data_IF_622221014351
#
_entry.id   IF_622221014351
#
_cell.length_a   1.000
_cell.length_b   1.000
_cell.length_c   1.000
_cell.angle_alpha   90.00
_cell.angle_beta   90.00
_cell.angle_gamma   90.00
#
_symmetry.space_group_name_H-M   'P 1'
#
loop_
_entity.id
_entity.type
_entity.pdbx_description
1 polymer ?
#
# COMPACT_ATOMS: atom_id res chain seq x y z
N UNK A 1 -4.69 -9.57 14.92
CA UNK A 1 -3.92 -9.87 13.55
C UNK A 1 -2.55 -8.98 14.06
N UNK A 2 -1.39 -8.54 13.09
CA UNK A 2 -0.41 -8.29 13.26
C UNK A 2 -0.47 -7.46 11.89
N UNK A 3 -0.33 -6.17 11.52
CA UNK A 3 -0.68 -5.72 10.17
C UNK A 3 0.75 -5.03 10.18
N UNK A 4 1.39 -4.90 9.09
CA UNK A 4 2.45 -3.75 8.81
C UNK A 4 2.05 -2.97 7.31
N UNK A 5 2.09 -1.90 7.33
CA UNK A 5 1.95 -0.92 6.81
C UNK A 5 2.97 -0.11 6.24
N UNK A 6 3.12 -0.66 4.16
CA UNK A 6 5.15 -0.06 4.40
C UNK A 6 4.38 0.49 3.63
N UNK A 7 5.19 1.86 2.94
CA UNK A 7 4.61 3.12 2.21
C UNK A 7 6.24 3.47 1.64
N UNK A 8 5.75 3.99 0.27
CA UNK A 8 6.48 4.99 -0.20
C UNK A 8 5.89 6.22 -0.16
N UNK A 9 6.19 7.38 -0.08
CA UNK A 9 5.40 8.91 -0.42
C UNK A 9 6.71 9.91 -0.42
N UNK A 10 6.27 9.93 -1.90
CA UNK A 10 6.99 11.40 -2.18
C UNK A 10 6.42 13.11 -2.15
N UNK A 11 4.96 13.15 -2.18
CA UNK A 11 5.07 14.56 -1.14
C UNK A 11 4.25 14.43 -0.28
N UNK A 12 3.59 13.21 0.07
CA UNK A 12 3.31 13.07 1.70
C UNK A 12 1.81 13.05 1.49
N UNK A 13 0.97 12.50 0.63
CA UNK A 13 0.05 12.08 0.48
C UNK A 13 -0.20 10.49 0.72
N UNK A 14 0.99 9.65 -0.03
CA UNK A 14 0.47 8.15 0.60
C UNK A 14 1.14 8.30 2.07
N UNK A 15 1.83 9.26 2.25
CA UNK A 15 1.60 8.94 3.96
C UNK A 15 0.82 9.62 4.96
N UNK A 16 -0.01 10.88 4.58
CA UNK A 16 -1.21 10.84 4.76
C UNK A 16 -1.88 10.01 4.95
N UNK A 17 -2.41 9.21 4.28
CA UNK A 17 -3.51 8.24 3.73
C UNK A 17 -3.21 7.15 4.75
N UNK A 18 -1.85 6.75 4.87
CA UNK A 18 -1.64 5.72 5.02
C UNK A 18 -1.76 5.39 6.83
N UNK A 19 -1.56 7.07 7.31
CA UNK A 19 -1.27 7.63 8.77
C UNK A 19 -2.93 7.42 9.24
N UNK A 20 -3.66 8.04 8.10
CA UNK A 20 -5.08 7.32 8.28
C UNK A 20 -5.51 6.17 8.69
N UNK A 21 -5.23 5.06 7.54
CA UNK A 21 -5.20 3.67 7.63
C UNK A 21 -4.47 3.08 9.02
N UNK A 22 -3.45 3.29 9.32
CA UNK A 22 -2.97 3.31 10.46
C UNK A 22 -3.74 3.62 11.66
N UNK A 23 -4.42 4.54 12.16
CA UNK A 23 -4.93 4.77 13.20
C UNK A 23 -6.65 3.89 13.32
N UNK A 24 -7.14 3.98 11.96
CA UNK A 24 -8.20 2.87 11.97
C UNK A 24 -8.38 1.43 12.13
N UNK A 25 -7.30 1.07 12.20
CA UNK A 25 -6.54 -0.20 11.90
C UNK A 25 -6.28 -0.41 13.20
N UNK A 26 -5.69 0.56 14.14
CA UNK A 26 -5.23 0.28 15.32
C UNK A 26 -6.44 0.72 16.16
N UNK A 27 -7.93 1.10 16.12
CA UNK A 27 -8.69 1.49 16.68
C UNK A 27 -9.66 0.34 16.58
N UNK A 28 -10.20 -0.40 15.73
CA UNK A 28 -10.41 -1.93 15.55
C UNK A 28 -9.70 -3.43 16.11
N UNK A 29 -8.11 -2.86 17.20
CA UNK A 29 -7.75 -3.62 18.14
C UNK A 29 -6.57 -4.27 16.86
N UNK A 30 -6.50 -4.22 15.67
CA UNK A 30 -5.37 -5.15 15.31
C UNK A 30 -3.77 -4.25 15.70
N UNK A 31 -2.78 -4.82 16.08
CA UNK A 31 -1.58 -4.47 15.79
C UNK A 31 -1.10 -4.18 14.88
N UNK A 32 -1.03 -3.16 14.28
CA UNK A 32 -0.09 -2.35 13.49
C UNK A 32 0.87 -1.27 13.44
N UNK A 33 1.71 -2.00 12.67
CA UNK A 33 3.23 -0.95 12.73
C UNK A 33 3.39 -0.17 10.71
N UNK A 34 3.39 1.21 11.16
CA UNK A 34 3.56 1.97 10.06
C UNK A 34 5.14 2.22 9.40
N UNK A 35 5.13 1.81 8.23
CA UNK A 35 6.82 1.55 8.29
C UNK A 35 6.88 2.34 6.91
N UNK A 36 8.14 3.06 6.33
CA UNK A 36 8.82 3.98 5.47
C UNK A 36 9.74 2.54 4.20
N UNK A 37 9.78 2.65 3.08
CA UNK A 37 10.16 1.74 2.58
C UNK A 37 11.76 1.72 3.01
N UNK A 38 12.25 3.53 3.35
CA UNK A 38 13.67 3.69 3.41
C UNK A 38 14.27 3.66 4.65
N UNK A 39 12.82 2.67 5.89
CA UNK A 39 13.16 2.07 6.79
C UNK A 39 13.43 0.86 7.10
N UNK A 40 13.63 0.19 6.49
CA UNK A 40 12.96 -1.27 6.45
C UNK A 40 14.07 -2.06 5.38
N UNK A 41 14.72 -2.86 5.41
CA UNK A 41 15.38 -4.21 4.88
C UNK A 41 14.28 -5.14 4.18
N UNK A 42 13.63 -5.07 2.96
CA UNK A 42 13.04 -5.49 2.05
C UNK A 42 12.71 -7.22 2.55
N UNK A 43 14.54 -7.57 2.57
CA UNK A 43 14.10 -9.18 2.96
C UNK A 43 14.55 -9.52 4.67
N UNK A 44 13.79 -8.94 5.28
CA UNK A 44 13.98 -8.42 6.62
C UNK A 44 12.82 -7.96 7.39
N UNK A 45 11.30 -7.82 6.38
CA UNK A 45 10.30 -7.56 7.35
C UNK A 45 10.05 -7.99 7.93
N UNK A 46 9.21 -7.04 9.42
CA UNK A 46 8.46 -7.71 10.60
C UNK A 46 7.34 -8.56 10.17
N UNK A 47 7.39 -9.77 10.91
CA UNK A 47 6.32 -10.84 10.60
C UNK A 47 4.99 -10.22 10.86
N UNK A 48 4.57 -10.39 9.99
CA UNK A 48 3.01 -10.34 10.12
C UNK A 48 2.20 -10.85 9.27
N UNK A 49 1.12 -10.58 9.95
CA UNK A 49 -0.21 -11.81 9.03
C UNK A 49 -0.80 -11.06 7.84
N UNK A 50 -0.86 -9.86 7.75
CA UNK A 50 -1.19 -8.50 6.57
C UNK A 50 -0.11 -7.76 6.27
N UNK A 51 0.03 -7.52 4.73
CA UNK A 51 1.07 -6.64 4.48
C UNK A 51 -0.01 -5.41 3.78
N UNK A 52 0.21 -4.58 3.94
CA UNK A 52 -0.27 -3.51 3.04
C UNK A 52 0.73 -2.37 2.38
N UNK A 53 0.59 -2.69 0.67
CA UNK A 53 1.93 -1.59 0.61
C UNK A 53 1.42 -0.27 0.16
N UNK A 54 1.95 0.48 0.20
CA UNK A 54 1.03 1.76 -0.54
C UNK A 54 2.23 2.37 -1.30
N UNK A 55 2.20 3.19 -2.20
CA UNK A 55 3.11 3.69 -3.22
C UNK A 55 2.30 4.83 -4.31
N UNK A 56 2.80 5.74 -4.68
CA UNK A 56 2.69 6.67 -5.60
C UNK A 56 3.03 6.13 -6.98
N UNK A 57 2.39 6.49 -8.44
CA UNK A 57 2.80 6.72 -9.66
C UNK A 57 3.67 7.85 -10.18
N UNK A 58 4.60 7.54 -10.98
CA UNK A 58 5.32 8.33 -11.65
C UNK A 58 5.19 8.22 -12.87
N UNK A 59 4.37 9.12 -13.97
CA UNK A 59 4.54 9.29 -15.96
C UNK A 59 3.33 7.62 -15.77
N UNK A 60 2.29 7.73 -14.57
CA UNK A 60 1.33 6.89 -14.50
C UNK A 60 2.06 5.29 -14.23
N UNK A 61 3.21 4.91 -13.73
CA UNK A 61 3.78 3.58 -13.60
C UNK A 61 4.14 3.69 -12.11
N UNK A 62 4.13 2.56 -11.65
CA UNK A 62 4.98 2.39 -9.94
C UNK A 62 5.82 3.20 -9.76
N UNK A 63 6.11 3.96 -8.80
CA UNK A 63 7.64 4.49 -8.50
C UNK A 63 9.17 3.10 -8.75
N UNK A 64 9.51 3.97 -9.20
CA UNK A 64 11.20 3.04 -9.02
C UNK A 64 11.36 2.88 -7.61
N UNK A 65 11.53 3.18 -6.60
CA UNK A 65 12.09 2.72 -5.35
C UNK A 65 11.11 1.67 -5.18
N UNK A 66 9.69 1.98 -4.44
CA UNK A 66 8.67 0.78 -4.64
C UNK A 66 9.50 -0.50 -5.48
N UNK A 67 8.98 -0.46 -6.29
CA UNK A 67 9.25 -1.67 -7.89
C UNK A 67 10.63 -2.19 -7.02
N UNK A 68 11.53 -1.61 -6.99
CA UNK A 68 12.71 -1.88 -6.30
C UNK A 68 12.61 -3.28 -5.10
N UNK A 69 11.94 -2.46 -4.44
CA UNK A 69 11.41 -2.55 -3.27
C UNK A 69 10.63 -4.25 -2.87
N UNK A 70 9.95 -4.33 -4.14
CA UNK A 70 8.98 -5.38 -3.89
C UNK A 70 9.46 -6.40 -4.43
N UNK A 71 10.34 -6.36 -5.82
CA UNK A 71 11.36 -7.22 -6.53
C UNK A 71 12.22 -7.56 -5.05
N UNK A 72 12.40 -7.21 -4.67
CA UNK A 72 14.17 -7.53 -3.38
C UNK A 72 13.60 -8.36 -2.08
N UNK A 73 11.81 -7.89 -1.97
CA UNK A 73 11.05 -8.70 -0.99
C UNK A 73 10.95 -9.84 -0.58
N UNK A 74 11.21 -10.56 0.70
CA UNK A 74 11.02 -11.60 0.64
C UNK A 74 10.07 -12.36 2.11
N UNK A 75 9.29 -12.77 2.16
CA UNK A 75 8.23 -13.20 2.97
C UNK A 75 8.20 -14.30 3.48
N UNK A 76 8.50 -14.30 4.68
CA UNK A 76 8.72 -15.38 5.27
C UNK A 76 7.72 -16.58 5.98
N UNK A 77 6.44 -15.72 6.34
CA UNK A 77 5.01 -16.37 6.82
C UNK A 77 4.31 -16.86 5.38
N UNK A 78 4.24 -18.10 5.43
CA UNK A 78 3.53 -18.24 4.26
C UNK A 78 1.90 -18.21 4.20
N UNK A 79 1.46 -17.91 5.54
CA UNK A 79 0.22 -17.17 5.51
C UNK A 79 -0.38 -16.46 5.58
N UNK A 80 0.98 -15.06 5.27
CA UNK A 80 0.77 -13.77 5.02
C UNK A 80 -0.51 -13.16 4.44
N UNK A 81 -0.77 -12.36 3.91
CA UNK A 81 -1.66 -11.74 2.95
C UNK A 81 -1.10 -10.87 2.88
N UNK A 82 -1.55 -9.94 1.51
CA UNK A 82 -1.06 -8.50 1.14
C UNK A 82 -2.64 -7.76 1.01
N UNK A 83 -2.56 -6.48 0.48
CA UNK A 83 -3.78 -5.81 -0.16
C UNK A 83 -2.39 -4.39 -0.23
N UNK A 84 -3.27 -3.60 -1.53
CA UNK A 84 -2.18 -2.61 -1.73
C UNK A 84 -3.25 -1.46 -2.10
N UNK A 85 -2.40 0.01 -1.73
CA UNK A 85 -2.78 1.64 -1.99
C UNK A 85 -2.01 1.99 -2.84
N UNK A 86 -2.53 2.70 -4.07
CA UNK A 86 -2.40 3.01 -4.75
C UNK A 86 -2.64 4.71 -5.20
N UNK A 87 -1.59 5.64 -4.88
CA UNK A 87 -2.22 7.04 -5.21
C UNK A 87 -1.97 7.65 -6.46
N UNK A 88 -2.28 8.17 -7.50
CA UNK A 88 -2.33 8.50 -8.71
C UNK A 88 -3.57 9.41 -9.02
N UNK A 89 -2.86 10.06 -10.38
CA UNK A 89 -3.79 11.12 -10.54
C UNK A 89 -5.27 11.00 -12.04
N UNK A 90 -5.31 9.90 -12.12
CA UNK A 90 -6.16 9.45 -12.76
C UNK A 90 -6.79 7.96 -12.72
N UNK A 91 -7.36 7.78 -11.26
CA UNK A 91 -7.50 5.81 -10.68
C UNK A 91 -8.47 5.26 -12.03
N UNK A 92 -9.43 5.78 -13.39
CA UNK A 92 -10.19 5.26 -13.63
C UNK A 92 -9.35 5.25 -15.02
N UNK A 93 -8.69 5.84 -15.48
CA UNK A 93 -7.74 5.61 -16.68
C UNK A 93 -6.58 4.77 -16.83
N UNK A 94 -6.84 3.69 -17.54
CA UNK A 94 -5.51 2.58 -18.01
C UNK A 94 -4.35 3.15 -18.00
N UNK A 95 -4.13 4.36 -17.82
CA UNK A 95 -2.41 4.90 -17.82
C UNK A 95 -2.45 5.05 -16.72
N UNK A 96 -2.69 5.00 -15.81
CA UNK A 96 -2.28 4.49 -14.34
C UNK A 96 -2.11 3.37 -14.19
N UNK A 97 -1.41 2.70 -14.26
CA UNK A 97 -0.72 1.60 -13.72
C UNK A 97 -0.14 0.66 -12.80
N UNK A 98 0.57 1.72 -11.45
CA UNK A 98 0.81 1.58 -10.96
C UNK A 98 0.16 0.23 -10.10
N UNK A 99 -1.09 0.47 -9.75
CA UNK A 99 -1.68 -1.05 -8.65
C UNK A 99 -0.99 -2.25 -9.43
N UNK A 100 -1.48 -2.28 -10.68
CA UNK A 100 -1.59 -3.19 -11.81
C UNK A 100 0.39 -3.92 -11.31
N UNK A 101 0.58 -3.15 -11.55
CA UNK A 101 2.33 -3.33 -11.62
C UNK A 101 2.83 -3.86 -10.28
N UNK A 102 2.22 -3.46 -8.96
CA UNK A 102 2.91 -3.96 -7.95
C UNK A 102 1.93 -5.46 -7.72
N UNK A 103 0.88 -5.55 -8.03
CA UNK A 103 -0.02 -6.84 -8.14
C UNK A 103 1.13 -7.72 -8.65
N UNK A 104 1.66 -7.67 -10.24
CA UNK A 104 2.05 -8.50 -10.32
C UNK A 104 3.33 -9.24 -10.06
N UNK A 105 4.07 -8.05 -9.57
CA UNK A 105 5.60 -8.48 -8.69
C UNK A 105 5.16 -9.33 -7.54
N UNK A 106 3.91 -8.91 -6.97
CA UNK A 106 3.76 -9.63 -5.57
C UNK A 106 2.90 -11.15 -5.89
N UNK A 107 2.18 -11.30 -7.54
CA UNK A 107 1.64 -12.44 -7.47
C UNK A 107 2.91 -13.75 -7.90
N UNK A 108 4.33 -13.27 -8.13
CA UNK A 108 5.40 -14.09 -8.18
C UNK A 108 5.91 -14.14 -6.76
N UNK A 109 5.78 -13.77 -5.89
CA UNK A 109 6.01 -13.70 -3.90
C UNK A 109 5.45 -15.15 -3.61
N UNK A 110 5.88 -15.24 -2.51
CA UNK A 110 5.20 -16.13 -1.49
C UNK A 110 4.01 -15.52 -1.03
N UNK A 111 3.19 -14.71 -1.24
CA UNK A 111 1.87 -14.41 -0.22
C UNK A 111 0.52 -14.03 -1.34
N UNK A 112 -0.38 -14.20 -0.37
CA UNK A 112 -1.15 -14.39 -1.43
C UNK A 112 -2.05 -12.95 -1.03
N UNK A 113 -3.49 -12.49 -2.11
CA UNK A 113 -3.96 -10.99 -1.89
C UNK A 113 -4.72 -11.55 -0.84
N UNK A 114 -5.43 -10.38 0.06
CA UNK A 114 -6.59 -10.40 0.71
C UNK A 114 -7.87 -10.19 0.06
N UNK A 115 -7.33 -9.06 -0.47
CA UNK A 115 -8.82 -8.11 -1.57
C UNK A 115 -7.99 -7.65 -2.51
N UNK A 116 -8.77 -6.90 -3.38
CA UNK A 116 -8.29 -6.02 -4.65
C UNK A 116 -7.80 -4.54 -3.64
N UNK A 117 -6.59 -4.02 -4.58
CA UNK A 117 -6.33 -2.77 -4.17
C UNK A 117 -7.25 -1.79 -4.24
N UNK A 118 -6.58 -0.34 -3.79
CA UNK A 118 -7.30 0.62 -4.21
C UNK A 118 -6.32 1.58 -4.56
N UNK A 119 -7.29 2.33 -5.76
CA UNK A 119 -6.40 3.85 -6.36
C UNK A 119 -7.30 4.68 -5.60
N UNK A 120 -6.33 5.57 -5.26
CA UNK A 120 -6.46 6.61 -4.31
C UNK A 120 -5.84 8.03 -5.03
N UNK A 121 -6.99 8.71 -5.88
CA UNK A 121 -6.90 10.21 -6.59
C UNK A 121 -6.20 11.24 -5.70
N UNK A 122 -5.04 11.75 -6.55
CA UNK A 122 -4.16 13.01 -6.21
C UNK A 122 -4.75 13.88 -7.22
N UNK A 123 -5.04 15.56 -6.47
CA UNK A 123 -5.70 15.95 -7.94
C UNK A 123 -4.57 16.67 -8.17
N UNK A 124 -3.64 16.86 -7.98
CA UNK A 124 -2.35 16.93 -8.65
C UNK A 124 -1.17 16.64 -8.30
N UNK A 125 0.52 16.71 -9.48
CA UNK A 125 1.08 15.98 -8.93
C UNK A 125 1.87 16.05 -7.18
N UNK A 126 1.40 16.50 -6.63
CA UNK A 126 1.89 17.09 -5.40
C UNK A 126 0.88 16.89 -4.42
N UNK A 127 -0.37 16.42 -4.53
CA UNK A 127 -1.49 17.12 -4.00
C UNK A 127 -2.36 17.68 -4.41
N UNK A 128 -3.81 18.06 -3.54
CA UNK A 128 -4.06 17.08 -2.14
C UNK A 128 -4.33 15.87 -2.45
N UNK A 129 -4.47 14.42 -1.62
CA UNK A 129 -5.70 13.84 -1.78
C UNK A 129 -7.34 14.36 -2.05
N UNK A 130 -7.52 13.40 -2.86
CA UNK A 130 -9.70 14.21 -3.03
C UNK A 130 -9.87 13.79 -1.77
N UNK A 131 -11.05 14.55 -1.97
CA UNK A 131 -12.16 14.94 -0.55
C UNK A 131 -12.57 13.35 -0.62
N UNK A 132 -12.64 13.09 0.45
CA UNK A 132 -13.61 11.49 0.81
C UNK A 132 -12.80 10.45 0.64
N UNK A 133 -10.81 10.97 0.44
CA UNK A 133 -10.58 9.51 0.53
C UNK A 133 -10.84 8.50 1.42
N UNK A 134 -10.90 9.20 2.63
CA UNK A 134 -10.69 8.02 4.35
C UNK A 134 -12.19 7.52 3.85
N UNK A 135 -13.38 7.40 3.40
CA UNK A 135 -14.03 6.53 2.49
C UNK A 135 -13.59 5.45 2.29
N UNK A 136 -13.22 5.52 1.31
CA UNK A 136 -12.51 4.74 0.53
C UNK A 136 -11.25 3.40 1.14
N UNK A 137 -10.65 4.38 2.67
CA UNK A 137 -9.99 3.26 2.76
C UNK A 137 -10.58 2.92 4.28
N UNK A 138 -11.98 3.14 4.65
CA UNK A 138 -12.77 2.63 6.09
C UNK A 138 -13.46 1.76 4.60
N UNK A 139 -14.05 1.51 3.80
CA UNK A 139 -14.12 0.30 3.10
C UNK A 139 -13.21 -0.58 2.78
N UNK A 140 -12.04 0.06 2.61
CA UNK A 140 -10.98 -0.95 2.30
C UNK A 140 -11.01 -1.93 3.90
N UNK A 141 -10.94 -1.26 5.48
CA UNK A 141 -10.90 -1.99 6.81
C UNK A 141 -11.69 -3.04 6.41
N UNK A 142 -13.03 -3.03 6.11
CA UNK A 142 -14.39 -4.09 6.28
C UNK A 142 -13.94 -4.95 5.53
N UNK A 143 -12.86 -5.08 4.19
CA UNK A 143 -12.60 -6.70 3.84
C UNK A 143 -11.38 -7.21 4.51
N UNK A 144 -10.87 -6.39 5.34
CA UNK A 144 -10.00 -6.80 6.58
C UNK A 144 -10.62 -7.53 7.47
N UNK A 145 -10.60 -8.90 8.24
CA UNK A 145 -10.89 -9.80 9.25
C UNK A 145 -10.02 -10.38 9.99
#
# INVERSE_FOLDING_TARGET
MNISIIYESKYGNGKEAMTYLDTILKNKGYSVQLISIHDVNPRSLPESDLYIFSAPNAFGKIVRSMRKFLDKMEIKNSNAQYTLVNTCLNPASGQDKGLEQMEEILSKKNISKLSDGLKLKVMTIKGPLETGYEKKLDDLVLKIQ
#
